data_IF_491921482135
#
_entry.id   IF_491921482135
#
_cell.length_a   1.000
_cell.length_b   1.000
_cell.length_c   1.000
_cell.angle_alpha   90.00
_cell.angle_beta   90.00
_cell.angle_gamma   90.00
#
_symmetry.space_group_name_H-M   'P 1'
#
loop_
_entity.id
_entity.type
_entity.pdbx_description
1 polymer ?
#
# COMPACT_ATOMS: atom_id res chain seq x y z
N UNK A 1 9.02 -8.55 -17.84
CA UNK A 1 9.52 -9.50 -17.02
C UNK A 1 8.36 -8.44 -16.05
N UNK A 2 7.54 -9.68 -15.47
CA UNK A 2 6.36 -8.94 -14.72
C UNK A 2 7.03 -8.75 -12.86
N UNK A 3 6.88 -7.53 -12.08
CA UNK A 3 8.02 -8.11 -11.17
C UNK A 3 6.57 -7.60 -10.19
N UNK A 4 6.44 -8.65 -9.58
CA UNK A 4 5.10 -8.84 -8.21
C UNK A 4 5.99 -8.16 -6.86
N UNK A 5 5.01 -7.04 -6.43
CA UNK A 5 5.76 -6.70 -4.77
C UNK A 5 4.43 -7.52 -3.80
N UNK A 6 4.96 -7.49 -2.65
CA UNK A 6 3.88 -7.97 -1.55
C UNK A 6 3.53 -6.62 -1.10
N UNK A 7 2.23 -6.47 -0.72
CA UNK A 7 1.82 -5.87 0.47
C UNK A 7 1.30 -5.88 1.96
N UNK A 8 2.23 -4.95 2.94
CA UNK A 8 1.32 -5.46 4.04
C UNK A 8 0.08 -4.56 4.55
N UNK A 9 -0.91 -4.64 5.27
CA UNK A 9 -2.22 -4.45 5.17
C UNK A 9 -2.23 -4.10 7.01
N UNK A 10 -2.23 -3.25 7.30
CA UNK A 10 -2.73 -3.47 8.87
C UNK A 10 -3.99 -1.94 9.31
N UNK A 11 -4.27 -1.88 10.29
CA UNK A 11 -5.27 -1.35 10.92
C UNK A 11 -4.57 0.01 11.91
N UNK A 12 -4.05 1.51 11.73
CA UNK A 12 -3.55 2.37 12.38
C UNK A 12 -4.14 3.89 12.26
N UNK A 13 -4.30 4.00 13.95
CA UNK A 13 -4.78 5.16 13.57
C UNK A 13 -6.13 5.86 12.99
N UNK A 14 -7.22 4.68 13.29
CA UNK A 14 -8.33 4.86 12.12
C UNK A 14 -8.13 5.03 11.02
N UNK A 15 -7.25 4.45 10.49
CA UNK A 15 -6.70 3.71 8.92
C UNK A 15 -6.18 2.64 8.43
N UNK A 16 -6.76 1.86 7.64
CA UNK A 16 -5.89 1.26 6.85
C UNK A 16 -4.65 1.58 6.27
N UNK A 17 -3.44 0.96 6.57
CA UNK A 17 -2.20 1.36 6.36
C UNK A 17 -1.89 0.23 5.21
N UNK A 18 -1.23 0.49 4.17
CA UNK A 18 -0.89 -0.44 2.77
C UNK A 18 0.61 -0.12 2.81
N UNK A 19 1.63 -0.88 3.10
CA UNK A 19 3.32 -0.98 2.84
C UNK A 19 3.62 -1.92 1.91
N UNK A 20 4.25 -1.12 1.62
CA UNK A 20 5.31 -2.41 0.22
C UNK A 20 6.87 -2.17 0.72
N UNK A 21 7.52 -3.28 1.77
CA UNK A 21 8.73 -3.30 2.23
C UNK A 21 10.22 -2.92 1.08
N UNK A 22 9.65 -4.04 -0.25
CA UNK A 22 10.61 -3.95 -1.18
C UNK A 22 10.52 -2.66 -1.88
N UNK A 23 9.98 -1.70 -2.40
CA UNK A 23 10.03 -0.22 -2.59
C UNK A 23 10.37 1.20 -1.45
N UNK A 24 9.89 0.19 -0.11
CA UNK A 24 10.16 1.23 0.93
C UNK A 24 8.62 2.52 1.25
N UNK A 25 7.77 2.32 -0.16
CA UNK A 25 6.48 3.39 -0.17
C UNK A 25 5.31 2.50 0.58
N UNK A 26 4.99 3.80 1.42
CA UNK A 26 3.25 3.29 2.17
C UNK A 26 2.88 4.17 1.93
N UNK A 27 1.33 4.25 1.61
CA UNK A 27 0.23 4.80 1.40
C UNK A 27 -0.89 4.46 2.65
N UNK A 28 -2.05 5.11 2.87
CA UNK A 28 -3.59 5.02 3.37
C UNK A 28 -4.46 5.21 2.93
N UNK A 29 -5.26 4.77 3.73
CA UNK A 29 -6.83 4.75 3.02
C UNK A 29 -8.05 4.37 3.86
N UNK A 30 -9.18 5.01 4.04
CA UNK A 30 -10.58 5.04 5.02
C UNK A 30 -11.03 3.03 4.71
N UNK A 31 -10.55 2.73 3.46
CA UNK A 31 -10.68 0.94 3.22
C UNK A 31 -9.56 0.18 2.69
N UNK A 32 -9.80 -1.00 2.75
CA UNK A 32 -8.52 -1.60 2.19
C UNK A 32 -8.21 -1.63 1.08
N UNK A 33 -9.28 -0.94 0.34
CA UNK A 33 -9.07 -0.90 -0.84
C UNK A 33 -8.55 0.23 -1.98
N UNK A 34 -8.95 1.39 -0.62
CA UNK A 34 -8.35 2.63 -1.30
C UNK A 34 -6.71 2.71 -0.93
N UNK A 35 -6.63 2.22 0.64
CA UNK A 35 -5.28 1.88 0.80
C UNK A 35 -4.01 1.75 -0.17
N UNK A 36 -5.19 0.43 -0.95
CA UNK A 36 -4.13 -0.78 -1.79
C UNK A 36 -3.96 -0.10 -3.29
N UNK A 37 -5.24 0.67 -3.41
CA UNK A 37 -4.97 2.21 -4.39
C UNK A 37 -4.22 3.23 -4.52
N UNK A 38 -4.12 3.37 -3.85
CA UNK A 38 -3.16 4.70 -3.34
C UNK A 38 -1.68 4.23 -3.20
N UNK A 39 -1.52 3.03 -2.53
CA UNK A 39 -0.15 1.79 -3.03
C UNK A 39 0.36 2.05 -4.44
N UNK A 40 -0.42 1.92 -5.05
CA UNK A 40 -0.52 1.01 -6.33
C UNK A 40 -0.01 2.41 -7.20
N UNK A 41 -0.41 3.61 -6.66
CA UNK A 41 -0.57 4.94 -7.39
C UNK A 41 1.17 5.53 -7.24
N UNK A 42 1.45 5.45 -5.67
CA UNK A 42 2.46 5.67 -4.73
C UNK A 42 3.87 4.96 -5.52
N UNK A 43 3.58 4.26 -6.05
CA UNK A 43 4.88 2.63 -6.24
C UNK A 43 4.72 2.85 -7.72
N UNK A 44 4.23 3.67 -8.72
CA UNK A 44 4.31 3.54 -9.78
C UNK A 44 5.51 3.86 -10.52
N UNK A 45 7.03 3.10 -10.08
CA UNK A 45 7.99 2.99 -10.65
C UNK A 45 8.50 2.89 -12.34
#
# INVERSE_FOLDING_TARGET
MWKSLVAILHWEEDVYVAQCPEVGTASQGETIEKAIANLQEATKI
#
